data_IF_455594366409
#
_entry.id   IF_455594366409
#
_cell.length_a   1.000
_cell.length_b   1.000
_cell.length_c   1.000
_cell.angle_alpha   90.00
_cell.angle_beta   90.00
_cell.angle_gamma   90.00
#
_symmetry.space_group_name_H-M   'P 1'
#
loop_
_entity.id
_entity.type
_entity.pdbx_description
1 polymer ?
#
# COMPACT_ATOMS: atom_id res chain seq x y z
N UNK A 1 -23.55 9.48 4.96
CA UNK A 1 -23.53 8.96 3.76
C UNK A 1 -22.54 8.21 3.30
N UNK A 2 -20.77 7.73 3.46
CA UNK A 2 -20.34 6.58 2.73
C UNK A 2 -20.84 5.55 2.51
N UNK A 3 -21.47 4.97 3.60
CA UNK A 3 -22.29 3.80 4.09
C UNK A 3 -23.03 3.62 3.22
N UNK A 4 -24.42 4.55 2.82
CA UNK A 4 -25.36 4.42 1.83
C UNK A 4 -24.83 4.13 0.48
N UNK A 5 -23.79 4.88 0.08
CA UNK A 5 -23.50 4.42 -1.32
C UNK A 5 -22.56 3.30 -1.21
N UNK A 6 -21.61 2.40 -0.27
CA UNK A 6 -21.05 1.43 -0.22
C UNK A 6 -22.30 0.32 -0.36
N UNK A 7 -23.26 0.24 0.44
CA UNK A 7 -24.42 -0.68 0.03
C UNK A 7 -25.40 -0.39 -1.42
N UNK A 8 -25.27 0.88 -2.06
CA UNK A 8 -25.45 0.50 -3.56
C UNK A 8 -24.71 0.12 -4.74
N UNK A 9 -23.12 0.01 -4.12
CA UNK A 9 -22.29 -1.02 -4.80
C UNK A 9 -21.88 -2.49 -4.39
N UNK A 10 -23.02 -2.29 -3.85
CA UNK A 10 -22.89 -4.22 -3.08
C UNK A 10 -21.97 -3.70 -1.92
N UNK A 11 -20.95 -3.07 -1.59
CA UNK A 11 -19.89 -3.23 -0.42
C UNK A 11 -20.53 -3.64 0.72
N UNK A 12 -20.24 -4.94 1.30
CA UNK A 12 -20.47 -5.66 2.99
C UNK A 12 -19.97 -4.43 3.98
N UNK A 13 -18.69 -3.71 3.87
CA UNK A 13 -18.47 -3.51 4.66
C UNK A 13 -17.17 -2.50 4.27
N UNK A 14 -17.02 -1.39 4.56
CA UNK A 14 -15.88 -0.08 4.38
C UNK A 14 -14.67 -0.90 5.09
N UNK A 15 -13.22 -0.84 4.12
CA UNK A 15 -12.54 -1.50 4.46
C UNK A 15 -11.40 -0.16 5.21
N UNK A 16 -11.33 -0.99 6.37
CA UNK A 16 -10.13 -0.35 7.33
C UNK A 16 -8.84 -0.39 6.93
N UNK A 17 -8.44 0.65 6.46
CA UNK A 17 -6.25 0.73 5.89
C UNK A 17 -5.85 1.70 6.72
N UNK A 18 -4.41 1.24 7.10
CA UNK A 18 -3.46 2.41 7.31
C UNK A 18 -2.39 3.06 6.06
N UNK A 19 -1.73 3.62 5.61
CA UNK A 19 -0.61 4.19 4.84
C UNK A 19 0.98 3.61 5.39
N UNK A 20 1.42 3.25 4.03
CA UNK A 20 2.65 2.28 4.18
C UNK A 20 3.96 2.84 2.96
N UNK A 21 4.98 2.92 3.55
CA UNK A 21 5.76 3.05 2.49
C UNK A 21 6.83 1.92 2.29
N UNK A 22 7.61 1.19 1.10
CA UNK A 22 7.82 0.21 0.69
C UNK A 22 8.72 0.89 -0.09
N UNK A 23 10.24 0.11 0.49
CA UNK A 23 11.41 0.91 -0.39
C UNK A 23 11.52 0.12 -1.87
N UNK A 24 11.79 0.24 -2.87
CA UNK A 24 12.38 -0.65 -4.24
C UNK A 24 13.55 0.15 -4.55
N UNK A 25 14.60 -0.89 -4.83
CA UNK A 25 16.11 -0.70 -5.16
C UNK A 25 15.97 -1.30 -6.37
N UNK A 26 16.72 -0.80 -7.23
CA UNK A 26 17.15 -1.74 -8.95
C UNK A 26 18.10 -0.43 -9.31
N UNK A 27 19.10 -1.00 -10.51
CA UNK A 27 20.22 -0.18 -11.34
C UNK A 27 19.36 0.78 -12.18
N UNK A 28 18.23 1.12 -12.06
CA UNK A 28 17.26 2.14 -12.67
C UNK A 28 15.80 2.17 -11.92
N UNK A 29 15.39 3.70 -12.37
CA UNK A 29 13.78 3.49 -11.88
C UNK A 29 12.95 2.58 -12.14
N UNK A 30 12.87 1.64 -13.36
CA UNK A 30 11.83 0.87 -13.35
C UNK A 30 12.18 -0.52 -12.93
N UNK A 31 13.64 -1.19 -13.00
CA UNK A 31 14.15 -1.93 -11.87
C UNK A 31 13.66 -1.86 -10.21
N UNK A 32 13.96 -0.84 -9.84
CA UNK A 32 13.49 -0.44 -8.30
C UNK A 32 11.89 -0.44 -8.37
N UNK A 33 11.05 -0.11 -9.50
CA UNK A 33 9.66 -0.12 -9.29
C UNK A 33 9.05 -1.63 -9.07
N UNK A 34 9.48 -2.05 -10.46
CA UNK A 34 9.32 -3.09 -10.08
C UNK A 34 9.83 -4.06 -8.76
N UNK A 35 10.74 -3.54 -8.56
CA UNK A 35 11.26 -4.64 -7.03
C UNK A 35 10.53 -4.06 -5.74
N UNK A 36 10.14 -2.57 -5.54
CA UNK A 36 9.09 -2.24 -4.75
C UNK A 36 7.72 -2.59 -5.04
N UNK A 37 7.37 -2.86 -6.12
CA UNK A 37 5.78 -3.40 -6.08
C UNK A 37 5.63 -4.83 -5.76
N UNK A 38 7.12 -6.05 -6.19
CA UNK A 38 6.64 -7.19 -5.91
C UNK A 38 7.00 -7.63 -4.19
N UNK A 39 7.82 -6.57 -3.69
CA UNK A 39 8.35 -6.67 -2.49
C UNK A 39 6.93 -6.20 -1.45
N UNK A 40 6.10 -5.19 -1.54
CA UNK A 40 4.82 -4.68 -1.43
C UNK A 40 3.87 -6.03 -1.57
N UNK A 41 3.74 -6.65 -2.74
CA UNK A 41 3.02 -7.64 -2.91
C UNK A 41 3.24 -8.54 -2.01
N UNK A 42 4.62 -9.24 -1.96
CA UNK A 42 4.90 -10.64 -1.43
C UNK A 42 4.53 -10.35 0.66
N UNK A 43 5.09 -8.82 0.67
CA UNK A 43 5.01 -8.71 2.43
C UNK A 43 3.54 -8.69 2.97
N UNK A 44 2.59 -8.27 2.25
CA UNK A 44 0.99 -8.17 2.64
C UNK A 44 0.16 -9.27 2.09
N UNK A 45 0.99 -10.03 1.02
CA UNK A 45 -0.13 -11.60 0.45
C UNK A 45 -1.62 -10.66 -0.37
N UNK A 46 -0.60 -9.74 -1.62
CA UNK A 46 -1.45 -9.16 -2.41
C UNK A 46 -0.57 -9.55 -3.98
N UNK A 47 -1.69 -9.45 -4.73
CA UNK A 47 -0.69 -9.27 -5.93
C UNK A 47 -0.13 -8.10 -6.46
N UNK A 48 0.62 -7.87 -7.34
CA UNK A 48 1.11 -6.77 -7.96
C UNK A 48 -0.06 -5.56 -8.57
N UNK A 49 -0.70 -6.41 -9.57
CA UNK A 49 -1.47 -5.37 -9.86
C UNK A 49 -2.62 -4.80 -8.61
N UNK A 50 -2.79 -5.64 -7.80
CA UNK A 50 -3.51 -5.10 -6.89
C UNK A 50 -2.60 -3.59 -5.78
N UNK A 51 -1.53 -3.88 -5.70
CA UNK A 51 -0.76 -3.39 -4.96
C UNK A 51 -0.65 -1.86 -6.21
N UNK A 52 -0.44 -2.20 -7.58
CA UNK A 52 -0.35 -0.99 -8.59
C UNK A 52 -1.96 -0.25 -8.30
N UNK A 53 -2.90 -1.13 -8.38
CA UNK A 53 -3.87 -0.51 -8.09
C UNK A 53 -4.00 0.47 -6.90
N UNK A 54 -3.88 0.09 -6.05
CA UNK A 54 -3.87 0.91 -4.62
C UNK A 54 -2.80 1.85 -4.85
N UNK A 55 -1.57 1.93 -4.87
CA UNK A 55 -0.95 3.05 -5.27
C UNK A 55 -1.07 3.97 -6.21
N UNK A 56 -1.89 3.65 -6.53
CA UNK A 56 -2.44 5.07 -8.18
C UNK A 56 -3.93 5.60 -7.25
N UNK A 57 -4.94 4.51 -6.52
CA UNK A 57 -5.94 5.77 -6.23
C UNK A 57 -4.88 5.83 -4.61
N UNK A 58 -4.46 5.51 -3.67
CA UNK A 58 -4.50 5.61 -2.30
C UNK A 58 -3.20 6.29 -2.03
N UNK A 59 -2.25 6.41 -2.42
CA UNK A 59 -1.08 6.88 -2.74
C UNK A 59 -0.04 7.21 -4.10
N UNK A 60 1.05 6.56 -4.06
CA UNK A 60 1.88 6.48 -5.48
C UNK A 60 3.43 5.81 -5.52
N UNK A 61 3.88 6.23 -6.72
CA UNK A 61 5.10 6.09 -6.73
C UNK A 61 6.25 7.43 -6.94
N UNK A 62 7.28 7.32 -5.80
CA UNK A 62 7.94 8.11 -5.62
C UNK A 62 9.40 8.38 -5.43
N UNK A 63 9.75 8.87 -6.37
CA UNK A 63 11.71 8.74 -6.12
C UNK A 63 11.78 9.04 -5.29
N UNK A 64 12.82 8.12 -4.93
CA UNK A 64 13.64 8.41 -3.19
C UNK A 64 14.89 8.74 -3.71
N UNK A 65 15.62 8.24 -4.38
CA UNK A 65 16.85 8.42 -5.03
C UNK A 65 16.88 8.16 -6.65
N UNK A 66 17.57 9.01 -7.08
CA UNK A 66 18.18 8.70 -8.50
C UNK A 66 19.38 8.21 -8.65
N UNK A 67 19.64 6.78 -9.84
CA UNK A 67 19.20 6.70 -10.30
C UNK A 67 18.23 5.51 -10.41
N UNK A 68 17.94 4.73 -9.02
CA UNK A 68 17.86 3.18 -8.18
C UNK A 68 17.45 3.28 -6.95
N UNK A 69 15.88 4.06 -6.62
CA UNK A 69 15.33 3.99 -5.17
C UNK A 69 14.28 4.85 -5.55
N UNK A 70 12.77 3.73 -4.99
CA UNK A 70 11.67 4.78 -4.91
C UNK A 70 11.12 4.59 -3.89
N UNK A 71 10.13 4.60 -3.30
CA UNK A 71 9.24 4.40 -2.10
C UNK A 71 7.88 4.16 -2.84
N UNK A 72 7.39 3.05 -2.66
CA UNK A 72 5.80 2.65 -2.91
C UNK A 72 4.61 3.15 -1.90
N UNK A 73 3.85 3.73 -2.17
CA UNK A 73 3.06 4.26 -0.77
C UNK A 73 1.65 3.49 -1.30
N UNK A 74 0.99 3.36 -0.57
CA UNK A 74 -0.40 2.49 -0.63
C UNK A 74 -1.12 2.48 0.95
N UNK A 75 -2.60 2.65 0.55
CA UNK A 75 -3.16 2.11 1.73
C UNK A 75 -3.14 0.45 1.93
N UNK A 76 -3.12 0.00 3.02
CA UNK A 76 -2.82 -1.66 3.04
C UNK A 76 -4.29 -2.13 4.55
N UNK A 77 -5.13 -2.87 3.87
CA UNK A 77 -5.39 -3.28 5.01
C UNK A 77 -5.00 -3.41 6.44
N UNK A 78 -5.83 -3.82 7.43
CA UNK A 78 -5.55 -3.26 8.77
C UNK A 78 -5.40 -5.39 9.24
N UNK A 79 -5.75 -6.32 8.68
CA UNK A 79 -5.36 -7.74 8.93
C UNK A 79 -4.47 -7.65 8.47
N UNK A 80 -3.65 -7.54 7.10
CA UNK A 80 -2.39 -7.86 6.32
C UNK A 80 -1.65 -7.12 7.50
N UNK A 81 -1.93 -5.56 7.57
CA UNK A 81 -0.71 -5.08 8.79
C UNK A 81 -0.32 -6.05 9.71
N UNK A 82 -1.34 -6.20 10.56
CA UNK A 82 -1.50 -7.08 11.79
C UNK A 82 -0.37 -8.38 11.14
N UNK A 83 -0.90 -8.64 10.31
CA UNK A 83 0.00 -10.07 9.67
C UNK A 83 1.45 -9.99 9.02
N UNK A 84 1.73 -8.40 9.04
CA UNK A 84 3.04 -7.88 8.32
C UNK A 84 3.90 -7.56 9.70
N UNK A 85 3.36 -7.31 10.93
CA UNK A 85 3.61 -7.18 12.30
C UNK A 85 4.17 -5.49 12.26
N UNK A 86 3.15 -5.09 11.50
CA UNK A 86 3.40 -3.65 11.31
C UNK A 86 2.30 -2.19 11.50
N UNK A 87 0.94 -3.13 12.08
CA UNK A 87 -0.30 -2.33 12.60
C UNK A 87 -0.05 -1.77 13.70
N UNK A 88 0.74 -1.76 15.01
CA UNK A 88 1.27 -0.95 16.12
C UNK A 88 2.01 0.16 15.90
N UNK A 89 2.95 -0.22 14.81
CA UNK A 89 3.81 1.10 13.97
C UNK A 89 2.76 1.84 13.37
N UNK A 90 2.05 1.45 12.43
CA UNK A 90 0.87 2.29 11.60
C UNK A 90 0.17 3.40 12.69
N UNK A 91 -0.86 2.49 13.37
CA UNK A 91 -1.52 3.31 14.70
C UNK A 91 -1.00 4.24 14.89
N UNK A 92 0.69 3.89 15.92
CA UNK A 92 1.21 5.07 16.66
C UNK A 92 1.18 6.20 15.61
N UNK A 93 1.47 6.19 14.33
CA UNK A 93 2.20 7.28 13.55
C UNK A 93 0.95 7.69 12.89
N UNK A 94 0.07 7.15 12.48
CA UNK A 94 -1.43 7.60 12.06
C UNK A 94 -2.82 7.96 12.58
N UNK A 95 -2.78 7.03 13.74
CA UNK A 95 -4.19 6.70 14.93
C UNK A 95 -4.93 5.78 14.10
N UNK A 96 -6.06 6.25 14.57
CA UNK A 96 -7.38 5.31 14.31
C UNK A 96 -7.30 5.22 12.75
N UNK A 97 -7.56 3.93 12.09
CA UNK A 97 -8.25 4.02 10.74
C UNK A 97 -9.70 4.34 10.22
#
# INVERSE_FOLDING_TARGET
KAIKLARQFGMKQIEKSLSVSVIGTGADLNKATDNGLERAARLFGLSVPEVKNRATITGGIKIGRHPGVVQVIFRVPVDRLEKAGLLELALKQYGEP
#
